data_IF_812563773960
#
_entry.id   IF_812563773960
#
_cell.length_a   1.000
_cell.length_b   1.000
_cell.length_c   1.000
_cell.angle_alpha   90.00
_cell.angle_beta   90.00
_cell.angle_gamma   90.00
#
_symmetry.space_group_name_H-M   'P 1'
#
loop_
_entity.id
_entity.type
_entity.pdbx_description
1 polymer ?
#
# COMPACT_ATOMS: atom_id res chain seq x y z
N UNK A 1 -7.50 -11.79 -21.13
CA UNK A 1 -7.37 -10.23 -20.18
C UNK A 1 -8.10 -10.81 -18.60
N UNK A 2 -6.60 -11.31 -17.61
CA UNK A 2 -7.29 -11.65 -16.05
C UNK A 2 -8.28 -10.61 -15.74
N UNK A 3 -9.44 -10.87 -15.08
CA UNK A 3 -10.10 -10.29 -14.32
C UNK A 3 -10.50 -10.75 -13.06
N UNK A 4 -10.03 -9.23 -11.98
CA UNK A 4 -10.12 -9.65 -10.94
C UNK A 4 -11.14 -8.27 -10.32
N UNK A 5 -11.93 -8.18 -9.26
CA UNK A 5 -12.95 -7.87 -8.70
C UNK A 5 -12.41 -7.27 -7.33
N UNK A 6 -12.28 -6.49 -6.84
CA UNK A 6 -11.99 -6.18 -5.26
C UNK A 6 -13.32 -5.67 -5.11
N UNK A 7 -13.51 -6.03 -4.00
CA UNK A 7 -15.09 -5.41 -3.32
C UNK A 7 -15.22 -5.75 -1.80
N UNK A 8 -16.37 -5.03 -1.09
CA UNK A 8 -17.01 -5.64 0.29
C UNK A 8 -17.21 -6.83 0.02
N UNK A 9 -17.14 -7.75 0.96
CA UNK A 9 -17.84 -9.16 1.11
C UNK A 9 -19.29 -9.28 0.63
N UNK A 10 -20.01 -8.97 1.03
CA UNK A 10 -21.55 -8.80 0.83
C UNK A 10 -21.98 -8.35 -0.99
N UNK A 11 -20.98 -7.81 -2.05
CA UNK A 11 -20.99 -7.74 -2.66
C UNK A 11 -20.30 -8.57 -4.03
N UNK A 12 -19.59 -9.65 -3.47
CA UNK A 12 -19.03 -10.93 -3.79
C UNK A 12 -19.97 -11.91 -4.54
N UNK A 13 -20.42 -12.33 -5.52
CA UNK A 13 -21.70 -13.19 -5.68
C UNK A 13 -21.34 -14.46 -5.05
N UNK A 14 -22.10 -15.54 -4.59
CA UNK A 14 -22.43 -16.46 -4.34
C UNK A 14 -22.31 -17.60 -5.05
N UNK A 15 -22.12 -17.59 -7.00
CA UNK A 15 -21.30 -17.91 -7.96
C UNK A 15 -20.67 -17.60 -8.36
N UNK A 16 -18.99 -17.60 -8.64
CA UNK A 16 -18.30 -16.85 -9.03
C UNK A 16 -18.12 -16.97 -10.38
N UNK A 17 -18.15 -15.68 -11.20
CA UNK A 17 -17.74 -15.93 -12.72
C UNK A 17 -16.39 -16.46 -13.38
N UNK A 18 -16.62 -17.05 -14.27
CA UNK A 18 -15.44 -17.67 -14.38
C UNK A 18 -14.31 -17.18 -14.77
N UNK A 19 -12.83 -17.52 -14.92
CA UNK A 19 -11.58 -16.34 -15.01
C UNK A 19 -11.81 -15.34 -14.62
N UNK A 20 -12.29 -14.96 -13.16
CA UNK A 20 -12.59 -13.65 -12.67
C UNK A 20 -12.26 -14.54 -11.10
N UNK A 21 -10.77 -13.33 -11.08
CA UNK A 21 -10.26 -13.80 -9.48
C UNK A 21 -10.97 -12.48 -8.33
N UNK A 22 -11.72 -12.98 -7.17
CA UNK A 22 -12.70 -12.23 -6.33
C UNK A 22 -11.92 -11.91 -5.03
N UNK A 23 -11.39 -10.73 -4.68
CA UNK A 23 -11.17 -10.07 -3.25
C UNK A 23 -11.90 -9.49 -2.75
N UNK A 24 -12.39 -10.37 -0.74
CA UNK A 24 -12.59 -9.25 -0.20
C UNK A 24 -12.20 -8.22 0.30
N UNK A 25 -12.49 -7.22 0.26
CA UNK A 25 -11.57 -5.58 1.15
C UNK A 25 -11.84 -6.09 2.51
N UNK A 26 -10.94 -5.97 3.45
CA UNK A 26 -11.13 -5.62 5.05
C UNK A 26 -11.67 -7.06 6.01
N UNK A 27 -11.66 -7.60 5.01
CA UNK A 27 -12.76 -8.92 5.95
C UNK A 27 -12.10 -10.74 5.09
N UNK A 28 -12.53 -11.33 6.16
CA UNK A 28 -12.08 -13.15 5.42
C UNK A 28 -13.57 -13.24 5.19
N UNK A 29 -13.30 -13.28 4.32
CA UNK A 29 -14.54 -14.04 4.07
C UNK A 29 -14.91 -15.51 4.43
N UNK A 30 -14.02 -16.20 4.60
CA UNK A 30 -14.63 -17.77 5.08
C UNK A 30 -14.85 -18.78 3.59
N UNK A 31 -14.31 -18.19 2.43
CA UNK A 31 -14.45 -18.58 1.29
C UNK A 31 -13.33 -19.04 0.66
N UNK A 32 -12.71 -20.78 0.34
CA UNK A 32 -11.89 -21.03 0.04
C UNK A 32 -11.18 -20.14 -1.65
N UNK A 33 -12.18 -19.96 -2.49
CA UNK A 33 -12.05 -19.38 -4.15
C UNK A 33 -12.27 -17.68 -3.73
N UNK A 34 -11.87 -17.30 -2.73
CA UNK A 34 -12.53 -15.66 -2.93
C UNK A 34 -11.11 -15.60 -1.70
N UNK A 35 -10.19 -14.89 -2.29
CA UNK A 35 -8.81 -13.90 -1.93
C UNK A 35 -9.09 -12.51 -0.81
N UNK A 36 -8.78 -12.23 0.33
CA UNK A 36 -8.94 -10.83 0.86
C UNK A 36 -7.94 -10.14 1.49
N UNK A 37 -7.74 -9.03 1.97
CA UNK A 37 -6.58 -7.74 1.78
C UNK A 37 -7.40 -7.10 3.43
N UNK A 38 -6.00 -6.33 3.84
CA UNK A 38 -6.58 -5.42 4.66
C UNK A 38 -7.28 -5.80 6.08
N UNK A 39 -7.28 -7.24 6.42
CA UNK A 39 -8.51 -7.66 7.56
C UNK A 39 -7.97 -7.27 8.88
N UNK A 40 -6.78 -6.61 9.07
CA UNK A 40 -6.67 -5.85 10.97
C UNK A 40 -6.71 -4.48 10.34
N UNK A 41 -6.35 -3.39 9.29
CA UNK A 41 -6.10 -2.17 8.63
C UNK A 41 -7.40 -1.83 9.18
N UNK A 42 -8.40 -2.08 9.15
CA UNK A 42 -9.59 -1.18 9.99
C UNK A 42 -9.10 -1.00 11.70
N UNK A 43 -8.79 -2.06 12.45
CA UNK A 43 -8.84 -1.95 13.75
C UNK A 43 -7.47 -1.48 14.22
N UNK A 44 -6.56 -1.32 13.29
CA UNK A 44 -4.86 -0.32 13.09
C UNK A 44 -5.37 0.87 12.91
N UNK A 45 -5.55 1.22 12.02
CA UNK A 45 -6.03 2.94 12.41
C UNK A 45 -7.22 3.06 13.06
N UNK A 46 -8.08 2.67 13.68
CA UNK A 46 -9.34 2.51 14.93
C UNK A 46 -8.37 2.82 15.52
N UNK A 47 -7.54 2.00 16.24
CA UNK A 47 -6.44 2.14 17.33
C UNK A 47 -5.35 3.14 17.26
N UNK A 48 -5.46 3.70 16.16
CA UNK A 48 -4.36 5.02 15.74
C UNK A 48 -5.03 5.89 15.76
N UNK A 49 -6.28 6.39 16.26
CA UNK A 49 -7.07 7.45 16.23
C UNK A 49 -7.29 8.50 15.35
N UNK A 50 -6.58 7.90 13.81
CA UNK A 50 -6.53 8.65 12.91
C UNK A 50 -7.85 9.34 11.90
N UNK A 51 -8.49 10.43 11.68
CA UNK A 51 -9.16 11.22 10.75
C UNK A 51 -8.72 11.23 9.74
N UNK A 52 -9.50 10.09 8.52
CA UNK A 52 -9.33 10.03 7.27
C UNK A 52 -10.38 11.11 6.67
N UNK A 53 -9.19 11.25 5.46
CA UNK A 53 -9.98 11.47 4.27
C UNK A 53 -10.82 10.24 3.30
N UNK A 54 -11.71 10.70 2.99
CA UNK A 54 -12.01 9.40 1.89
C UNK A 54 -10.91 9.24 0.86
N UNK A 55 -10.49 10.13 -0.17
CA UNK A 55 -9.09 9.87 -0.81
C UNK A 55 -8.10 9.44 -0.36
N UNK A 56 -7.94 10.08 0.82
CA UNK A 56 -6.67 8.74 1.42
C UNK A 56 -7.05 6.93 1.45
N UNK A 57 -8.25 7.25 2.00
CA UNK A 57 -9.07 5.84 2.75
C UNK A 57 -8.86 4.96 0.93
N UNK A 58 -9.35 5.72 -0.06
CA UNK A 58 -9.99 4.99 -1.56
C UNK A 58 -7.97 4.73 -1.97
N UNK A 59 -7.23 5.72 -2.02
CA UNK A 59 -5.85 5.19 -2.26
C UNK A 59 -5.33 4.23 -1.93
N UNK A 60 -5.76 3.06 -0.22
CA UNK A 60 -5.55 2.89 0.40
C UNK A 60 -5.93 1.28 0.06
N UNK A 61 -7.05 1.52 -0.08
CA UNK A 61 -8.11 0.55 -1.11
C UNK A 61 -7.53 0.08 -2.24
N UNK A 62 -7.60 1.31 -3.27
CA UNK A 62 -6.26 0.94 -4.44
C UNK A 62 -5.43 0.20 -4.08
N UNK A 63 -4.32 0.82 -3.62
CA UNK A 63 -3.01 0.35 -3.35
C UNK A 63 -3.03 -0.99 -3.28
N UNK A 64 -4.04 -1.52 -1.87
CA UNK A 64 -4.11 -2.99 -1.51
C UNK A 64 -4.61 -4.22 -2.84
N UNK A 65 -5.31 -2.97 -3.66
CA UNK A 65 -5.93 -4.30 -4.38
C UNK A 65 -4.94 -4.46 -5.35
N UNK A 66 -4.15 -3.18 -6.07
CA UNK A 66 -3.31 -3.39 -6.93
C UNK A 66 -2.23 -4.62 -6.15
N UNK A 67 -1.67 -4.86 -5.27
CA UNK A 67 -1.35 -5.36 -4.31
C UNK A 67 -1.68 -7.22 -4.37
N UNK A 68 -2.84 -7.19 -4.27
CA UNK A 68 -3.41 -8.69 -4.13
C UNK A 68 -3.99 -8.67 -5.63
N UNK A 69 -3.73 -8.12 -6.25
CA UNK A 69 -3.88 -8.38 -7.89
C UNK A 69 -2.48 -8.94 -8.64
N UNK A 70 -1.15 -7.97 -8.51
CA UNK A 70 -0.07 -8.56 -8.68
C UNK A 70 0.64 -9.83 -8.46
N UNK A 71 0.09 -9.88 -7.01
CA UNK A 71 0.35 -11.40 -6.22
C UNK A 71 -0.21 -12.51 -6.50
N UNK A 72 -1.22 -12.39 -7.13
CA UNK A 72 -2.22 -13.39 -7.88
C UNK A 72 -2.35 -13.79 -9.18
N UNK A 73 -1.53 -13.57 -9.77
CA UNK A 73 -1.22 -13.26 -11.47
C UNK A 73 0.14 -14.10 -11.82
N UNK A 74 0.38 -15.43 -11.41
CA UNK A 74 1.59 -15.65 -12.22
C UNK A 74 1.74 -15.43 -13.88
N UNK A 75 3.39 -14.83 -14.11
CA UNK A 75 3.80 -14.27 -14.79
C UNK A 75 4.56 -15.39 -16.10
N UNK A 76 4.45 -16.85 -15.82
CA UNK A 76 5.11 -17.93 -16.48
C UNK A 76 3.68 -18.44 -17.44
N UNK A 77 2.59 -17.79 -17.07
CA UNK A 77 1.09 -17.99 -17.90
C UNK A 77 1.08 -17.04 -19.06
N UNK A 78 1.86 -15.67 -19.03
CA UNK A 78 1.51 -15.23 -20.08
C UNK A 78 2.42 -15.45 -20.83
N UNK A 79 1.62 -14.70 -22.17
CA UNK A 79 2.36 -15.50 -23.62
C UNK A 79 3.60 -15.28 -24.19
N UNK A 80 4.42 -14.44 -23.46
CA UNK A 80 5.98 -13.97 -23.23
C UNK A 80 6.67 -14.67 -21.89
N UNK A 81 5.88 -15.25 -21.27
CA UNK A 81 6.53 -15.67 -19.76
C UNK A 81 6.82 -14.47 -19.02
N UNK A 82 6.31 -13.47 -19.28
CA UNK A 82 6.40 -12.22 -18.40
C UNK A 82 5.73 -11.29 -18.62
N UNK A 83 4.73 -10.37 -19.65
CA UNK A 83 3.81 -9.49 -19.55
C UNK A 83 2.57 -9.94 -19.45
N UNK A 84 1.62 -9.65 -18.15
CA UNK A 84 0.66 -9.76 -17.75
C UNK A 84 -0.47 -8.34 -18.32
N UNK A 85 -1.76 -9.11 -18.96
CA UNK A 85 -2.79 -8.16 -18.63
C UNK A 85 -3.98 -8.25 -17.29
N UNK A 86 -3.90 -7.41 -17.23
CA UNK A 86 -4.70 -7.29 -15.77
C UNK A 86 -5.64 -6.30 -15.92
N UNK A 87 -6.61 -6.64 -15.94
CA UNK A 87 -8.31 -6.08 -15.49
C UNK A 87 -8.84 -5.79 -14.23
N UNK A 88 -8.55 -4.72 -13.20
CA UNK A 88 -8.97 -4.41 -11.93
C UNK A 88 -9.69 -3.60 -11.66
N UNK A 89 -10.93 -4.63 -11.47
CA UNK A 89 -12.18 -3.18 -10.49
C UNK A 89 -12.01 -3.36 -9.19
N UNK A 90 -12.26 -2.32 -8.57
CA UNK A 90 -11.81 -1.84 -7.38
C UNK A 90 -13.19 -0.90 -7.03
N UNK A 91 -13.87 -1.23 -6.11
CA UNK A 91 -14.65 -0.45 -4.94
C UNK A 91 -14.51 0.26 -4.23
N UNK A 92 -14.57 1.52 -4.28
CA UNK A 92 -13.89 2.50 -3.72
C UNK A 92 -15.45 3.85 -3.34
N UNK A 93 -15.23 4.34 -2.24
CA UNK A 93 -16.45 5.20 -1.50
C UNK A 93 -16.57 6.52 -2.44
N UNK A 94 -15.43 6.81 -3.36
CA UNK A 94 -15.62 8.11 -4.31
C UNK A 94 -14.64 8.11 -5.30
N UNK A 95 -15.88 7.34 -6.42
CA UNK A 95 -14.94 6.71 -7.70
C UNK A 95 -14.59 8.19 -8.93
N UNK A 96 -15.23 9.65 -8.45
CA UNK A 96 -15.59 10.52 -9.06
C UNK A 96 -13.88 10.72 -8.74
N UNK A 97 -13.06 10.97 -7.63
CA UNK A 97 -11.89 11.47 -7.40
C UNK A 97 -11.05 10.66 -8.65
N UNK A 98 -11.42 9.30 -8.75
CA UNK A 98 -10.12 8.66 -9.43
C UNK A 98 -9.99 8.30 -10.84
N UNK A 99 -11.16 8.51 -11.30
CA UNK A 99 -11.81 8.49 -13.05
C UNK A 99 -10.97 9.24 -13.72
N UNK A 100 -10.98 10.84 -13.35
CA UNK A 100 -9.71 11.36 -13.93
C UNK A 100 -8.23 11.31 -14.02
N UNK A 101 -7.85 10.49 -13.15
CA UNK A 101 -5.86 10.56 -12.72
C UNK A 101 -6.07 8.56 -13.16
N UNK A 102 -7.25 8.42 -13.29
CA UNK A 102 -7.30 6.43 -13.81
C UNK A 102 -5.89 6.07 -15.03
N UNK A 103 -5.87 7.08 -15.89
CA UNK A 103 -5.06 7.11 -17.08
C UNK A 103 -3.78 7.29 -16.52
N UNK A 104 -2.89 8.45 -15.32
CA UNK A 104 -1.69 8.09 -14.75
C UNK A 104 -1.32 7.17 -13.77
N UNK A 105 -2.74 6.58 -13.40
CA UNK A 105 -2.13 5.04 -12.43
C UNK A 105 -2.33 4.15 -13.38
N UNK A 106 -2.84 3.77 -14.25
CA UNK A 106 -2.11 2.58 -15.24
C UNK A 106 -1.35 2.71 -15.74
N UNK A 107 -0.53 4.02 -16.53
CA UNK A 107 0.39 4.44 -17.07
C UNK A 107 1.53 4.45 -15.86
N UNK A 108 1.69 4.51 -14.47
CA UNK A 108 2.67 4.34 -13.29
C UNK A 108 2.61 3.20 -12.73
N UNK A 109 1.49 2.23 -12.82
CA UNK A 109 1.64 0.56 -12.72
C UNK A 109 2.47 0.05 -13.68
N UNK A 110 2.04 0.42 -15.02
CA UNK A 110 2.68 -0.07 -16.10
C UNK A 110 4.23 0.13 -15.90
N UNK A 111 5.05 1.31 -16.03
CA UNK A 111 6.03 1.24 -15.54
C UNK A 111 6.69 0.89 -14.10
N UNK A 112 6.22 0.99 -13.03
CA UNK A 112 6.47 -0.36 -12.13
C UNK A 112 6.70 -1.62 -12.28
N UNK A 113 5.69 -2.45 -12.98
CA UNK A 113 5.77 -3.95 -12.98
C UNK A 113 5.93 -4.02 -14.30
N UNK A 114 5.96 -3.50 -15.20
CA UNK A 114 6.09 -3.94 -16.65
C UNK A 114 4.73 -4.60 -17.66
N UNK A 115 3.72 -4.80 -16.59
CA UNK A 115 2.41 -5.38 -16.84
C UNK A 115 1.54 -4.54 -17.39
N UNK A 116 0.11 -4.46 -18.54
CA UNK A 116 -1.34 -3.83 -18.99
C UNK A 116 -1.65 -3.95 -17.67
N UNK A 117 -2.01 -2.49 -17.16
CA UNK A 117 -3.01 -2.21 -16.16
C UNK A 117 -3.89 -1.78 -17.09
N UNK A 118 -5.63 -2.21 -16.52
CA UNK A 118 -6.54 -1.44 -16.63
C UNK A 118 -7.40 -1.44 -15.71
N UNK A 119 -7.71 -0.11 -15.33
CA UNK A 119 -8.77 -0.17 -13.75
C UNK A 119 -9.92 0.26 -13.85
N UNK A 120 -10.80 -0.15 -13.06
CA UNK A 120 -12.30 0.09 -13.44
C UNK A 120 -12.54 0.87 -11.65
N UNK A 121 -12.88 1.71 -11.30
CA UNK A 121 -13.38 2.01 -9.59
C UNK A 121 -14.99 2.46 -10.07
N UNK A 122 -15.56 1.77 -9.23
CA UNK A 122 -17.18 1.68 -8.66
C UNK A 122 -17.20 1.85 -7.28
N UNK A 123 -18.37 2.42 -7.14
CA UNK A 123 -19.37 2.89 -5.67
C UNK A 123 -19.31 1.65 -4.96
N UNK A 124 -19.40 2.31 -3.63
CA UNK A 124 -19.61 0.94 -2.56
C UNK A 124 -18.90 0.38 -2.09
N UNK A 125 -17.32 0.95 -1.99
CA UNK A 125 -16.26 0.81 -1.31
C UNK A 125 -16.71 0.50 0.17
N UNK A 126 -15.71 -0.13 1.02
CA UNK A 126 -15.67 -0.13 2.39
C UNK A 126 -16.11 1.02 2.76
N UNK A 127 -16.56 1.65 3.98
CA UNK A 127 -16.67 3.23 4.42
C UNK A 127 -15.49 3.02 5.44
N UNK A 128 -15.27 4.48 5.79
CA UNK A 128 -14.37 4.94 6.60
C UNK A 128 -14.69 4.55 7.93
N UNK A 129 -13.54 3.80 8.37
CA UNK A 129 -13.20 3.45 10.26
C UNK A 129 -13.55 4.46 10.85
N UNK A 130 -14.87 4.13 11.55
CA UNK A 130 -15.51 5.16 12.62
C UNK A 130 -14.95 4.78 14.35
N UNK A 131 -14.31 6.33 14.73
CA UNK A 131 -13.93 5.65 16.51
C UNK A 131 -15.70 5.21 17.04
N UNK A 132 -15.53 4.30 17.85
CA UNK A 132 -16.84 3.67 18.35
C UNK A 132 -17.00 4.76 19.58
N UNK A 133 -15.87 5.70 19.97
CA UNK A 133 -15.66 6.99 20.98
C UNK A 133 -16.56 8.20 20.29
N UNK A 134 -17.58 8.56 20.35
CA UNK A 134 -17.93 9.83 19.35
C UNK A 134 -17.75 10.87 19.73
N UNK A 135 -16.80 10.64 21.28
CA UNK A 135 -16.32 11.93 21.30
C UNK A 135 -15.01 12.48 20.79
N UNK A 136 -14.10 11.21 20.68
CA UNK A 136 -12.84 11.40 19.58
C UNK A 136 -12.91 11.48 18.41
N UNK A 137 -14.13 11.13 17.63
CA UNK A 137 -14.32 11.71 16.55
C UNK A 137 -14.49 13.50 16.52
N UNK A 138 -15.30 13.72 17.26
CA UNK A 138 -15.72 15.56 17.98
C UNK A 138 -14.25 16.31 18.33
N UNK A 139 -13.57 15.68 19.46
CA UNK A 139 -12.21 16.28 19.26
C UNK A 139 -11.16 16.15 18.65
N UNK A 140 -10.84 16.73 17.69
CA UNK A 140 -9.72 17.25 16.56
C UNK A 140 -8.36 15.95 17.01
N UNK A 141 -7.48 15.36 16.23
CA UNK A 141 -6.31 14.44 16.98
C UNK A 141 -5.25 15.61 17.52
N UNK A 142 -5.52 15.61 19.09
CA UNK A 142 -4.60 16.47 20.24
C UNK A 142 -3.63 15.76 20.41
N UNK A 143 -3.23 14.61 20.20
CA UNK A 143 -2.50 13.69 20.74
C UNK A 143 -1.18 13.24 19.84
N UNK A 144 -0.38 13.72 18.36
CA UNK A 144 0.15 14.01 17.69
C UNK A 144 1.17 15.19 17.58
N UNK A 145 2.28 15.18 18.13
CA UNK A 145 2.90 16.70 18.08
C UNK A 145 4.04 16.28 16.90
N UNK A 146 4.11 15.11 16.11
CA UNK A 146 5.12 15.02 14.70
C UNK A 146 4.63 16.11 13.69
N UNK A 147 5.66 16.17 12.71
CA UNK A 147 5.90 17.36 11.68
C UNK A 147 5.98 16.50 10.40
N UNK A 148 6.22 15.07 10.61
CA UNK A 148 6.55 14.88 8.81
C UNK A 148 6.35 13.41 9.37
N UNK A 149 6.24 12.27 7.94
CA UNK A 149 6.57 10.93 8.09
C UNK A 149 7.27 10.68 7.35
N UNK A 150 7.99 9.50 7.92
CA UNK A 150 9.35 8.38 7.77
C UNK A 150 9.54 6.99 7.24
N UNK A 151 8.89 6.75 6.08
CA UNK A 151 9.01 5.37 6.52
C UNK A 151 10.80 4.59 6.48
N UNK A 152 9.95 3.05 6.80
CA UNK A 152 11.18 2.10 7.69
C UNK A 152 10.79 0.84 7.45
N UNK A 153 11.52 0.94 6.40
CA UNK A 153 11.73 -0.84 5.65
C UNK A 153 12.21 -2.05 6.60
N UNK A 154 12.94 -1.23 7.67
CA UNK A 154 13.69 -2.22 8.38
C UNK A 154 15.09 -2.35 7.55
N UNK A 155 15.68 -1.93 6.23
CA UNK A 155 16.76 -1.57 5.68
C UNK A 155 17.60 -0.95 6.16
N UNK A 156 18.94 -1.04 5.72
CA UNK A 156 20.16 0.16 6.42
C UNK A 156 19.98 1.67 5.93
N UNK A 157 19.27 1.31 4.64
CA UNK A 157 19.01 3.29 3.94
C UNK A 157 17.89 3.30 4.75
N UNK A 158 16.88 3.08 5.15
CA UNK A 158 16.06 3.44 5.50
C UNK A 158 16.23 4.19 7.46
N UNK A 159 16.78 3.38 7.88
CA UNK A 159 17.68 3.79 8.97
C UNK A 159 18.89 4.55 8.80
N UNK A 160 19.30 4.65 8.22
CA UNK A 160 20.28 5.84 8.02
C UNK A 160 19.56 7.63 7.57
N UNK A 161 18.63 7.23 6.79
CA UNK A 161 17.71 8.71 6.41
C UNK A 161 17.02 8.64 7.46
N UNK A 162 16.12 7.77 8.77
CA UNK A 162 15.89 7.95 9.59
C UNK A 162 16.50 9.19 10.67
N UNK A 163 17.63 8.27 10.74
CA UNK A 163 18.70 9.09 11.76
C UNK A 163 18.70 10.84 11.22
N UNK A 164 19.24 10.81 10.17
CA UNK A 164 19.65 11.95 9.51
C UNK A 164 18.40 13.04 9.71
N UNK A 165 17.30 12.50 9.64
CA UNK A 165 16.45 13.15 9.16
C UNK A 165 15.79 13.50 11.00
N UNK A 166 15.96 12.86 11.82
CA UNK A 166 16.30 13.08 13.18
C UNK A 166 17.05 13.98 14.31
N UNK A 167 18.25 13.57 12.87
CA UNK A 167 19.56 14.71 13.49
C UNK A 167 19.34 16.19 13.14
N UNK A 168 18.97 16.20 11.96
CA UNK A 168 18.66 17.74 11.90
C UNK A 168 17.67 18.25 11.94
N UNK A 169 16.92 17.62 13.47
CA UNK A 169 15.66 18.41 14.29
C UNK A 169 14.26 18.08 13.91
N UNK A 170 13.77 17.36 12.75
CA UNK A 170 12.68 16.87 12.61
C UNK A 170 11.89 15.75 13.80
N UNK A 171 10.50 15.43 13.96
CA UNK A 171 9.82 14.94 14.55
C UNK A 171 9.15 14.02 13.76
N UNK A 172 9.62 13.17 12.92
CA UNK A 172 9.13 11.84 12.06
C UNK A 172 8.18 10.88 12.66
N UNK A 173 6.79 10.91 12.58
CA UNK A 173 6.25 9.49 12.76
C UNK A 173 6.57 8.13 11.96
N UNK A 174 7.45 7.52 11.94
CA UNK A 174 8.06 5.87 11.38
C UNK A 174 6.11 5.06 10.61
N UNK A 175 6.90 4.95 9.61
CA UNK A 175 5.91 4.09 8.85
C UNK A 175 6.22 3.33 8.58
N UNK A 176 5.95 1.69 8.95
CA UNK A 176 6.34 0.54 8.17
C UNK A 176 5.27 -0.55 8.04
N UNK A 177 5.57 -0.72 6.58
CA UNK A 177 4.78 -2.36 6.21
C UNK A 177 5.57 -3.75 6.59
N UNK A 178 4.72 -4.60 6.99
CA UNK A 178 5.21 -5.77 7.44
C UNK A 178 5.17 -6.59 6.78
N UNK A 179 6.71 -7.55 6.91
CA UNK A 179 6.87 -9.14 5.89
C UNK A 179 7.30 -9.45 6.56
N UNK A 180 7.25 -10.65 6.34
CA UNK A 180 7.50 -11.88 7.45
C UNK A 180 8.95 -11.74 8.02
N UNK A 181 9.40 -11.51 9.28
CA UNK A 181 11.03 -11.61 9.93
C UNK A 181 11.24 -10.13 10.43
N UNK A 182 10.64 -8.85 9.52
CA UNK A 182 11.08 -7.91 9.64
C UNK A 182 10.57 -7.17 11.04
N UNK A 183 9.60 -7.24 11.44
CA UNK A 183 8.91 -6.67 12.40
C UNK A 183 9.87 -5.58 13.73
N UNK A 184 10.51 -7.01 14.08
CA UNK A 184 11.08 -6.77 15.33
C UNK A 184 12.92 -5.83 15.20
N UNK A 185 13.21 -5.70 14.14
CA UNK A 185 14.29 -4.62 13.67
C UNK A 185 13.24 -3.59 13.33
N UNK A 186 12.34 -3.42 12.61
CA UNK A 186 11.74 -1.98 12.68
C UNK A 186 11.70 -1.14 13.90
N UNK A 187 11.02 -2.15 14.47
CA UNK A 187 10.77 -1.56 16.15
C UNK A 187 12.03 -1.09 16.83
N UNK A 188 12.68 -2.24 16.90
CA UNK A 188 14.61 -1.82 17.42
C UNK A 188 14.55 -0.44 16.96
N UNK A 189 14.38 -0.31 15.36
CA UNK A 189 14.98 0.87 14.93
C UNK A 189 13.87 2.17 14.88
N UNK A 190 12.91 2.48 15.44
CA UNK A 190 12.14 3.22 15.80
C UNK A 190 12.50 3.75 16.94
N UNK A 191 12.28 2.71 17.59
CA UNK A 191 13.05 3.04 19.89
C UNK A 191 14.31 3.31 20.10
N UNK A 192 15.02 3.21 18.85
CA UNK A 192 16.35 3.64 19.28
C UNK A 192 16.65 4.68 18.74
N UNK A 193 16.01 5.57 17.52
CA UNK A 193 16.23 6.21 17.03
C UNK A 193 15.65 7.57 17.57
N UNK A 194 14.09 7.36 17.75
CA UNK A 194 13.44 8.60 18.71
C UNK A 194 12.32 7.53 19.18
N UNK A 195 12.65 7.38 20.54
CA UNK A 195 11.46 6.39 21.39
C UNK A 195 10.20 6.99 21.66
N UNK A 196 10.47 8.40 21.66
CA UNK A 196 8.82 9.76 22.16
C UNK A 196 7.85 9.52 20.44
N UNK A 197 8.60 9.06 19.12
CA UNK A 197 8.15 8.78 18.13
C UNK A 197 6.96 8.12 17.80
N UNK A 198 5.80 8.29 17.42
CA UNK A 198 5.00 7.17 17.09
C UNK A 198 5.82 6.05 15.84
N UNK A 199 5.51 4.88 15.85
CA UNK A 199 5.58 3.89 15.12
C UNK A 199 4.26 3.07 14.17
N UNK A 200 3.87 3.13 13.34
CA UNK A 200 2.75 2.48 12.50
C UNK A 200 3.69 0.94 11.92
N UNK A 201 3.40 -0.07 12.27
CA UNK A 201 3.63 -1.40 11.66
C UNK A 201 2.32 -1.94 11.41
N UNK A 202 2.25 -1.59 9.93
CA UNK A 202 0.88 -2.13 9.00
C UNK A 202 1.19 -3.58 8.28
N UNK A 203 -0.04 -4.45 7.96
CA UNK A 203 0.47 -4.86 7.12
C UNK A 203 -1.17 -5.25 6.09
N UNK A 204 -0.58 -5.44 4.89
CA UNK A 204 -1.40 -5.74 3.67
C UNK A 204 -2.19 -6.77 3.78
N UNK A 205 -1.70 -8.01 5.21
CA UNK A 205 -2.50 -9.00 5.09
C UNK A 205 -3.62 -9.59 4.03
N UNK A 206 -2.65 -9.59 3.14
CA UNK A 206 -3.38 -10.23 0.92
C UNK A 206 -3.55 -11.94 1.50
N UNK A 207 -4.24 -12.25 1.02
CA UNK A 207 -4.53 -13.58 0.97
C UNK A 207 -4.84 -13.76 -0.60
N UNK A 208 -4.26 -15.00 -0.63
CA UNK A 208 -4.91 -15.26 -2.73
C UNK A 208 -5.96 -16.25 -2.37
N UNK A 209 -6.97 -16.25 -3.23
CA UNK A 209 -7.62 -17.01 -3.96
C UNK A 209 -6.72 -18.19 -4.21
N UNK A 210 -6.81 -19.25 -4.20
CA UNK A 210 -5.91 -20.41 -4.97
C UNK A 210 -4.87 -20.34 -4.51
N UNK A 211 -3.77 -21.64 -4.58
CA UNK A 211 -2.55 -21.51 -3.91
C UNK A 211 -1.21 -21.32 -5.57
N UNK A 212 -2.00 -20.19 -6.10
CA UNK A 212 -1.06 -19.26 -7.32
C UNK A 212 -0.86 -18.16 -6.94
N UNK A 213 0.98 -18.45 -6.79
CA UNK A 213 1.14 -16.59 -6.03
C UNK A 213 2.08 -16.38 -7.09
N UNK A 214 2.46 -15.18 -7.75
CA UNK A 214 3.34 -14.80 -8.25
C UNK A 214 4.41 -14.01 -6.65
N UNK A 215 5.83 -14.81 -7.81
CA UNK A 215 6.90 -14.62 -6.60
C UNK A 215 7.48 -13.24 -6.97
N UNK A 216 7.23 -12.43 -7.97
CA UNK A 216 7.92 -11.10 -7.65
C UNK A 216 6.84 -9.98 -7.16
N UNK A 217 7.20 -9.26 -6.00
CA UNK A 217 6.32 -8.24 -5.77
C UNK A 217 6.65 -6.55 -6.19
N UNK A 218 6.37 -7.01 -7.40
CA UNK A 218 7.09 -5.57 -8.53
C UNK A 218 6.28 -4.31 -8.29
N UNK A 219 4.66 -4.51 -7.87
CA UNK A 219 3.75 -3.43 -7.32
C UNK A 219 3.85 -2.71 -6.08
N UNK A 220 4.75 -3.78 -5.13
CA UNK A 220 4.67 -3.42 -3.18
C UNK A 220 4.91 -2.19 -3.14
N UNK A 221 5.71 -1.28 -4.19
CA UNK A 221 6.22 0.12 -3.92
C UNK A 221 4.69 0.82 -3.23
N UNK A 222 3.81 1.03 -4.01
CA UNK A 222 2.50 1.87 -3.66
C UNK A 222 1.99 1.68 -2.45
N UNK A 223 2.29 0.31 -1.68
CA UNK A 223 1.66 0.33 -0.72
C UNK A 223 2.33 0.99 0.60
N UNK A 224 3.58 1.30 0.43
CA UNK A 224 4.32 2.07 1.43
C UNK A 224 3.57 3.88 1.44
N UNK A 225 3.57 4.15 -0.05
CA UNK A 225 3.29 5.55 0.04
C UNK A 225 1.89 5.58 0.47
N UNK A 226 0.76 4.17 0.19
CA UNK A 226 -0.44 4.25 0.63
C UNK A 226 -0.81 4.35 1.94
N UNK A 227 0.16 3.53 2.76
CA UNK A 227 0.37 3.73 4.37
C UNK A 227 1.09 5.13 4.62
N UNK A 228 1.83 6.02 4.09
CA UNK A 228 2.39 7.22 4.69
C UNK A 228 1.42 8.10 4.44
N UNK A 229 0.22 8.23 3.14
CA UNK A 229 -0.93 9.19 3.54
C UNK A 229 -2.02 8.42 4.24
N UNK A 230 -2.01 7.24 4.66
CA UNK A 230 -2.53 6.95 6.00
C UNK A 230 -2.11 7.70 7.23
N UNK A 231 -1.09 7.49 7.73
CA UNK A 231 -0.60 8.10 9.19
C UNK A 231 -0.41 9.64 8.75
N UNK A 232 0.20 10.25 7.33
CA UNK A 232 -0.20 11.91 7.40
C UNK A 232 -1.62 12.31 8.19
N UNK A 233 -2.60 11.42 8.03
CA UNK A 233 -3.76 11.93 8.58
C UNK A 233 -3.64 12.09 10.28
N UNK A 234 -2.85 11.43 10.67
CA UNK A 234 -2.17 11.54 12.25
C UNK A 234 -1.57 12.86 12.21
N UNK A 235 -1.14 14.09 11.51
CA UNK A 235 -0.41 15.15 11.53
C UNK A 235 -1.33 16.43 11.16
N UNK A 236 -1.66 17.50 12.53
CA UNK A 236 -2.68 18.76 11.79
C UNK A 236 -1.83 19.75 11.15
N UNK A 237 -1.79 19.56 9.81
CA UNK A 237 -1.09 20.63 8.56
C UNK A 237 -1.92 21.78 8.93
N UNK A 238 -1.43 23.19 8.84
CA UNK A 238 -1.82 24.06 8.44
C UNK A 238 -2.78 24.04 7.13
N UNK A 239 -3.64 24.93 6.73
CA UNK A 239 -4.52 24.84 5.50
C UNK A 239 -3.27 25.01 4.64
N UNK A 240 -3.37 24.64 3.21
CA UNK A 240 -2.15 24.67 2.25
C UNK A 240 -1.13 24.28 2.85
N UNK A 241 -0.42 23.72 3.48
CA UNK A 241 1.03 22.83 3.64
C UNK A 241 1.02 21.41 3.73
N UNK A 242 0.97 20.84 2.73
CA UNK A 242 0.83 19.47 2.73
C UNK A 242 2.30 18.71 3.35
N UNK A 243 1.76 17.62 3.94
CA UNK A 243 2.82 16.35 4.47
C UNK A 243 3.74 16.00 3.96
N UNK A 244 4.57 16.66 4.69
CA UNK A 244 6.54 15.84 4.47
C UNK A 244 6.26 14.32 4.31
N UNK A 245 6.69 13.40 3.49
CA UNK A 245 6.77 12.23 3.25
C UNK A 245 8.16 11.43 3.00
N UNK A 246 8.86 11.32 3.67
CA UNK A 246 10.08 10.89 3.55
C UNK A 246 10.33 9.48 3.23
N UNK A 247 10.96 9.15 2.13
CA UNK A 247 11.10 7.90 1.86
C UNK A 247 12.72 7.59 1.58
N UNK A 248 13.51 7.30 2.95
CA UNK A 248 14.90 7.03 2.45
C UNK A 248 14.86 5.79 1.66
N UNK A 249 15.72 6.26 0.77
CA UNK A 249 16.19 4.81 -0.13
C UNK A 249 17.46 4.90 -1.10
N UNK A 250 18.56 4.25 -1.24
CA UNK A 250 19.57 4.62 -2.30
C UNK A 250 19.27 4.59 -3.77
N UNK A 251 19.23 5.96 -4.25
CA UNK A 251 18.92 6.22 -5.24
C UNK A 251 19.66 5.48 -6.80
N UNK A 252 20.85 5.31 -6.65
CA UNK A 252 21.26 4.00 -7.93
C UNK A 252 20.76 3.07 -8.23
N UNK A 253 20.07 2.30 -6.82
CA UNK A 253 19.11 0.96 -7.30
C UNK A 253 17.46 1.54 -7.59
N UNK A 254 17.15 2.55 -6.77
CA UNK A 254 15.84 2.96 -7.54
C UNK A 254 15.64 3.19 -8.97
N UNK A 255 16.49 3.99 -9.35
CA UNK A 255 17.09 4.78 -10.41
C UNK A 255 16.77 3.13 -11.68
N UNK A 256 17.00 1.87 -11.49
CA UNK A 256 17.60 1.01 -12.42
C UNK A 256 18.49 1.36 -13.50
N UNK A 257 19.12 1.70 -13.61
CA UNK A 257 20.70 2.30 -14.09
C UNK A 257 20.79 0.65 -14.31
N UNK A 258 21.12 0.38 -15.72
CA UNK A 258 22.17 -0.31 -15.89
C UNK A 258 23.70 -0.83 -15.42
N UNK A 259 24.22 -1.18 -14.50
CA UNK A 259 25.34 -1.55 -14.41
C UNK A 259 26.49 -1.76 -15.13
N UNK A 260 26.32 -2.30 -16.64
CA UNK A 260 26.93 -2.61 -17.80
C UNK A 260 26.00 -2.31 -18.95
N UNK A 261 26.40 -2.29 -19.83
CA UNK A 261 26.39 -2.21 -21.16
C UNK A 261 25.50 -4.20 -21.94
N UNK A 262 25.71 -5.02 -20.86
CA UNK A 262 24.49 -6.07 -21.49
C UNK A 262 23.30 -6.37 -20.46
N UNK A 263 23.24 -5.21 -19.67
CA UNK A 263 21.86 -4.77 -18.76
C UNK A 263 20.43 -4.35 -19.51
N UNK A 264 20.97 -3.16 -20.83
CA UNK A 264 20.04 -2.58 -21.41
C UNK A 264 18.88 -3.41 -22.15
N UNK A 265 19.20 -4.69 -22.12
CA UNK A 265 18.43 -5.63 -22.51
C UNK A 265 17.13 -5.93 -21.56
N UNK A 266 18.13 -6.70 -20.00
CA UNK A 266 17.24 -7.15 -19.48
C UNK A 266 16.39 -6.19 -18.71
N UNK A 267 14.60 -6.36 -18.81
CA UNK A 267 13.80 -6.12 -17.83
C UNK A 267 13.74 -6.28 -16.36
N UNK A 268 14.96 -5.73 -15.80
CA UNK A 268 15.20 -5.68 -14.11
C UNK A 268 13.73 -5.59 -13.69
N UNK A 269 13.45 -6.16 -12.44
CA UNK A 269 12.44 -5.37 -11.49
C UNK A 269 13.00 -4.21 -11.13
N UNK A 270 11.81 -3.13 -10.97
CA UNK A 270 12.56 -2.02 -10.60
C UNK A 270 12.14 -1.54 -9.27
N UNK A 271 12.31 -2.42 -8.15
CA UNK A 271 12.11 -2.24 -6.89
C UNK A 271 12.25 -0.45 -6.39
N UNK A 272 11.31 0.29 -5.73
CA UNK A 272 11.34 1.47 -4.86
C UNK A 272 12.46 0.94 -3.81
N UNK A 273 12.28 -0.38 -3.32
CA UNK A 273 12.23 -0.78 -1.67
C UNK A 273 13.06 -2.27 -2.61
N UNK A 274 14.20 -2.71 -2.02
CA UNK A 274 14.75 -3.55 -2.10
C UNK A 274 13.79 -4.83 -1.01
N UNK A 275 14.25 -5.61 -1.59
CA UNK A 275 14.31 -6.88 -0.46
C UNK A 275 15.58 -7.48 0.04
N UNK A 276 15.66 -7.08 1.66
CA UNK A 276 16.81 -7.45 2.50
C UNK A 276 16.85 -8.85 3.02
#
# INVERSE_FOLDING_TARGET
MRKIVCSPENLIPQQLEEDTKYFSMYSNPRRENVGYFGSTLIKDVQRAGLRLAENVWDFNTIALAVVAADNSLTRKNSADGWTRQINLTVHVCNPSVWVPVKLELEKTLRFLTGDFWSLTFKEGGVSLPVHQNRQLNLLGTSDYDEDCICLLSGGVDSLAGAIDLVTEGRSPIFVSQVVRGDADTQRTYAEKIRSESHHFQWNHNVHLPNDESEGSTRGRSIIFFAFAALAASAIQFQPGSPANIYVPENGFISLNIPLNSAEWAVSAPRPLIPFT
#
